data_IF_262367020350
#
_entry.id   IF_262367020350
#
_cell.length_a   1.000
_cell.length_b   1.000
_cell.length_c   1.000
_cell.angle_alpha   90.00
_cell.angle_beta   90.00
_cell.angle_gamma   90.00
#
_symmetry.space_group_name_H-M   'P 1'
#
loop_
_entity.id
_entity.type
_entity.pdbx_description
1 polymer ?
#
# COMPACT_ATOMS: atom_id res chain seq x y z
N UNK A 1 -25.43 18.23 2.32
CA UNK A 1 -24.68 18.82 1.69
C UNK A 1 -24.31 18.21 0.87
N UNK A 2 -24.86 18.40 -0.71
CA UNK A 2 -24.37 17.64 -2.00
C UNK A 2 -23.35 18.52 -2.94
N UNK A 3 -21.77 17.95 -2.30
CA UNK A 3 -20.89 18.46 -2.97
C UNK A 3 -20.64 18.59 -4.52
N UNK A 4 -20.51 19.47 -5.25
CA UNK A 4 -20.41 19.12 -6.86
C UNK A 4 -19.00 18.64 -6.97
N UNK A 5 -19.11 17.48 -7.72
CA UNK A 5 -17.75 16.73 -7.73
C UNK A 5 -17.01 17.91 -8.54
N UNK A 6 -15.42 17.50 -7.63
CA UNK A 6 -14.73 18.53 -8.03
C UNK A 6 -13.71 18.08 -9.30
N UNK A 7 -13.60 18.56 -10.64
CA UNK A 7 -12.95 18.94 -11.60
C UNK A 7 -10.94 18.24 -11.65
N UNK A 8 -10.47 18.05 -9.80
CA UNK A 8 -9.69 17.65 -9.67
C UNK A 8 -9.08 16.15 -10.19
N UNK A 9 -7.93 15.55 -10.32
CA UNK A 9 -8.42 14.00 -10.49
C UNK A 9 -8.56 13.97 -9.05
N UNK A 10 -9.38 12.57 -8.88
CA UNK A 10 -9.34 12.38 -7.51
C UNK A 10 -7.89 11.27 -7.36
N UNK A 11 -7.88 10.81 -5.93
CA UNK A 11 -6.96 10.06 -5.88
C UNK A 11 -6.48 9.01 -6.94
N UNK A 12 -6.87 8.80 -7.98
CA UNK A 12 -6.90 7.74 -8.90
C UNK A 12 -5.70 7.58 -10.25
N UNK A 13 -5.57 8.80 -9.83
CA UNK A 13 -4.09 8.92 -10.65
C UNK A 13 -2.92 9.67 -9.64
N UNK A 14 -1.69 9.33 -10.52
CA UNK A 14 -0.94 9.06 -11.55
C UNK A 14 -0.86 7.76 -11.98
N UNK A 15 -1.22 6.51 -10.17
CA UNK A 15 -0.97 5.69 -9.96
C UNK A 15 -2.52 4.61 -10.61
N UNK A 16 -2.83 4.01 -11.28
CA UNK A 16 -4.01 3.61 -11.58
C UNK A 16 -4.24 2.56 -10.86
N UNK A 17 -5.70 2.38 -10.78
CA UNK A 17 -6.23 1.76 -9.44
C UNK A 17 -6.28 0.64 -10.04
N UNK A 18 -6.42 -0.73 -9.71
CA UNK A 18 -6.89 -2.41 -9.76
C UNK A 18 -8.26 -2.39 -10.26
N UNK A 19 -8.55 -3.03 -11.38
CA UNK A 19 -10.21 -3.22 -11.88
C UNK A 19 -10.55 -4.52 -10.66
N UNK A 20 -11.62 -4.66 -9.99
CA UNK A 20 -12.12 -5.24 -8.97
C UNK A 20 -12.18 -6.93 -9.59
N UNK A 21 -11.43 -7.85 -9.27
CA UNK A 21 -12.02 -8.95 -10.33
C UNK A 21 -13.54 -9.81 -10.00
N UNK A 22 -14.33 -9.35 -9.18
CA UNK A 22 -15.69 -9.61 -8.93
C UNK A 22 -16.75 -9.13 -9.64
N UNK A 23 -15.83 -7.89 -10.15
CA UNK A 23 -16.99 -7.04 -11.01
C UNK A 23 -17.16 -7.24 -12.98
N UNK A 24 -15.88 -8.45 -12.87
CA UNK A 24 -15.79 -8.82 -14.59
C UNK A 24 -15.84 -9.94 -14.64
N UNK A 25 -15.39 -11.18 -13.41
CA UNK A 25 -15.59 -12.33 -13.53
C UNK A 25 -17.19 -12.27 -13.08
N UNK A 26 -17.60 -13.84 -13.11
CA UNK A 26 -18.75 -14.36 -13.05
C UNK A 26 -19.10 -15.50 -12.02
N UNK A 27 -17.78 -15.82 -11.97
CA UNK A 27 -17.48 -17.28 -11.34
C UNK A 27 -17.61 -17.14 -9.64
N UNK A 28 -18.22 -18.09 -8.77
CA UNK A 28 -18.73 -17.92 -7.61
C UNK A 28 -17.53 -18.73 -6.82
N UNK A 29 -16.22 -19.09 -7.92
CA UNK A 29 -15.02 -19.63 -6.73
C UNK A 29 -14.40 -18.71 -5.97
N UNK A 30 -13.82 -19.07 -4.97
CA UNK A 30 -13.52 -18.30 -4.27
C UNK A 30 -11.50 -17.62 -4.56
N UNK A 31 -11.13 -17.62 -5.53
CA UNK A 31 -10.30 -17.14 -6.13
C UNK A 31 -10.11 -15.60 -6.27
N UNK A 32 -11.68 -15.75 -7.51
CA UNK A 32 -12.61 -14.06 -7.37
C UNK A 32 -12.66 -13.43 -6.28
N UNK A 33 -13.03 -13.97 -4.76
CA UNK A 33 -13.27 -13.42 -3.88
C UNK A 33 -12.11 -13.01 -3.04
N UNK A 34 -11.18 -13.51 -3.08
CA UNK A 34 -9.94 -13.54 -2.39
C UNK A 34 -9.09 -12.41 -3.30
N UNK A 35 -8.91 -12.25 -4.55
CA UNK A 35 -8.13 -11.81 -5.68
C UNK A 35 -9.11 -10.26 -5.62
N UNK A 36 -10.71 -9.99 -5.14
CA UNK A 36 -11.35 -9.09 -5.37
C UNK A 36 -10.98 -7.77 -3.69
N UNK A 37 -10.45 -8.98 -3.12
CA UNK A 37 -10.44 -8.58 -1.01
C UNK A 37 -8.57 -7.86 -1.22
N UNK A 38 -8.14 -8.62 -1.88
CA UNK A 38 -6.35 -7.91 -2.24
C UNK A 38 -6.80 -7.17 -3.03
N UNK A 39 -7.34 -6.82 -4.38
CA UNK A 39 -7.26 -5.86 -5.33
C UNK A 39 -7.80 -4.05 -4.35
N UNK A 40 -8.79 -4.62 -3.34
CA UNK A 40 -9.52 -3.61 -2.69
C UNK A 40 -8.42 -3.05 -1.62
N UNK A 41 -7.96 -3.88 -0.92
CA UNK A 41 -6.37 -3.40 0.18
C UNK A 41 -5.34 -2.79 -0.32
N UNK A 42 -5.15 -3.51 -2.29
CA UNK A 42 -4.00 -2.33 -2.95
C UNK A 42 -4.26 -1.29 -3.36
N UNK A 43 -6.09 -1.16 -3.80
CA UNK A 43 -6.63 0.39 -4.16
C UNK A 43 -6.43 1.18 -2.99
N UNK A 44 -6.60 0.34 -1.68
CA UNK A 44 -6.26 1.46 -0.58
C UNK A 44 -5.16 2.32 -0.55
N UNK A 45 -3.94 1.27 -0.76
CA UNK A 45 -2.73 1.70 -0.85
C UNK A 45 -2.24 2.84 -2.15
N UNK A 46 -2.62 2.34 -3.08
CA UNK A 46 -2.36 3.11 -4.46
C UNK A 46 -3.06 4.47 -3.60
N UNK A 47 -4.38 4.81 -3.57
CA UNK A 47 -4.72 5.94 -3.03
C UNK A 47 -4.21 6.88 -2.29
N UNK A 48 -3.48 6.18 -1.26
CA UNK A 48 -2.88 6.64 -0.27
C UNK A 48 -1.51 7.53 -1.06
N UNK A 49 -0.69 6.64 -1.76
CA UNK A 49 0.12 7.03 -2.40
C UNK A 49 0.06 8.40 -3.68
N UNK A 50 -1.11 8.33 -4.20
CA UNK A 50 -1.48 9.17 -5.01
C UNK A 50 -2.05 10.64 -4.67
N UNK A 51 -2.94 10.33 -3.20
CA UNK A 51 -2.96 11.46 -2.46
C UNK A 51 -1.69 12.24 -1.94
N UNK A 52 -0.82 11.32 -1.66
CA UNK A 52 0.74 11.64 -1.55
C UNK A 52 1.17 12.89 -2.51
N UNK A 53 1.13 12.26 -3.82
CA UNK A 53 1.84 12.76 -5.33
C UNK A 53 1.41 13.83 -5.43
N UNK A 54 -0.27 13.49 -4.72
CA UNK A 54 -0.42 15.29 -5.50
C UNK A 54 -1.10 16.07 -4.46
N UNK A 55 -0.73 15.66 -3.53
CA UNK A 55 -0.79 17.22 -2.40
C UNK A 55 0.32 17.82 -1.77
N UNK A 56 1.46 16.84 -1.77
CA UNK A 56 2.81 17.45 -1.45
C UNK A 56 3.22 18.41 -1.84
N UNK A 57 3.75 18.55 -3.32
CA UNK A 57 3.54 19.67 -4.08
C UNK A 57 2.84 21.19 -3.76
N UNK A 58 1.75 20.99 -3.11
CA UNK A 58 1.09 21.97 -2.76
C UNK A 58 1.42 22.99 -1.30
N UNK A 59 2.11 21.62 -0.45
CA UNK A 59 2.11 22.29 0.67
C UNK A 59 3.31 23.38 0.93
N UNK A 60 3.28 24.51 1.24
CA UNK A 60 4.14 25.39 1.18
C UNK A 60 5.60 25.28 2.31
N UNK A 61 6.74 25.32 1.56
CA UNK A 61 7.80 25.35 2.15
C UNK A 61 8.61 26.62 2.82
N UNK A 62 9.39 26.74 3.98
CA UNK A 62 9.98 27.29 4.60
C UNK A 62 10.38 28.89 4.39
N UNK A 63 10.99 28.52 2.66
CA UNK A 63 10.66 30.10 2.15
C UNK A 63 10.12 30.53 1.06
N UNK A 64 8.41 30.04 1.50
CA UNK A 64 7.29 30.77 1.07
C UNK A 64 6.37 31.74 2.04
N UNK A 65 5.90 32.53 1.44
CA UNK A 65 4.88 33.45 2.46
C UNK A 65 3.49 32.84 2.84
N UNK A 66 3.40 31.88 2.28
CA UNK A 66 2.03 30.91 2.87
C UNK A 66 2.18 29.87 4.19
N UNK A 67 3.84 29.87 4.12
CA UNK A 67 4.46 28.77 4.77
C UNK A 67 3.76 28.35 6.37
N UNK A 68 2.94 27.12 6.32
CA UNK A 68 2.87 27.00 7.94
C UNK A 68 3.19 25.62 8.78
N UNK A 69 4.40 25.44 9.39
CA UNK A 69 4.93 24.68 9.78
C UNK A 69 3.55 23.24 10.26
N UNK A 70 2.84 24.06 10.78
CA UNK A 70 1.57 22.86 10.79
C UNK A 70 0.99 22.05 9.85
N UNK A 71 1.01 22.03 9.04
CA UNK A 71 0.07 22.08 7.28
C UNK A 71 1.56 20.99 6.92
N UNK A 72 2.82 20.73 7.07
CA UNK A 72 4.24 20.37 6.73
C UNK A 72 4.21 18.82 7.88
N UNK A 73 3.54 19.21 9.25
CA UNK A 73 3.70 18.06 10.38
C UNK A 73 2.77 17.23 9.79
N UNK A 74 1.25 17.90 9.73
CA UNK A 74 0.12 17.17 8.88
C UNK A 74 0.43 16.03 7.66
N UNK A 75 0.84 16.95 6.75
CA UNK A 75 1.32 15.42 5.27
C UNK A 75 2.97 15.36 6.03
N UNK A 76 3.45 15.17 6.71
CA UNK A 76 4.50 14.03 7.02
C UNK A 76 3.72 13.24 8.05
N UNK A 77 2.72 13.06 9.07
CA UNK A 77 2.61 12.24 9.11
C UNK A 77 1.08 11.40 8.70
N UNK A 78 0.99 12.18 7.73
CA UNK A 78 -0.16 11.27 6.78
C UNK A 78 0.75 10.05 6.39
N UNK A 79 1.87 11.05 5.77
CA UNK A 79 2.74 9.77 4.67
C UNK A 79 2.99 8.35 5.74
N UNK A 80 3.77 9.15 6.94
CA UNK A 80 4.84 8.16 7.68
C UNK A 80 2.99 6.70 8.29
N UNK A 81 2.37 7.28 8.93
CA UNK A 81 1.01 6.61 8.64
C UNK A 81 0.62 5.37 7.18
N UNK A 82 0.58 6.21 6.06
CA UNK A 82 0.86 5.33 5.31
C UNK A 82 1.72 4.17 4.90
N UNK A 83 3.05 4.68 5.03
CA UNK A 83 3.94 3.92 5.10
C UNK A 83 3.97 3.02 6.15
N UNK A 84 3.40 2.74 7.09
CA UNK A 84 3.54 2.15 8.42
C UNK A 84 1.91 0.86 7.95
N UNK A 85 1.04 1.56 7.59
CA UNK A 85 -0.09 0.76 6.78
C UNK A 85 0.73 -0.01 5.70
N UNK A 86 1.28 -0.16 4.76
CA UNK A 86 2.13 -0.66 3.57
C UNK A 86 2.90 -1.47 4.61
N UNK A 87 3.87 -0.94 5.40
CA UNK A 87 4.52 -2.54 5.68
C UNK A 87 3.73 -3.42 6.46
N UNK A 88 2.95 -2.70 7.28
CA UNK A 88 1.76 -4.33 8.00
C UNK A 88 1.36 -5.05 7.25
N UNK A 89 0.83 -4.59 5.50
CA UNK A 89 0.22 -5.03 4.63
C UNK A 89 1.58 -6.53 4.32
N UNK A 90 2.09 -6.06 4.02
CA UNK A 90 2.83 -6.99 3.45
C UNK A 90 3.56 -7.54 4.12
N UNK A 91 3.66 -7.39 5.62
CA UNK A 91 4.46 -7.98 7.01
C UNK A 91 3.50 -9.55 7.17
N UNK A 92 2.05 -8.93 6.76
CA UNK A 92 1.05 -9.85 7.14
C UNK A 92 1.16 -11.26 5.88
N UNK A 93 1.03 -10.58 4.80
CA UNK A 93 1.52 -11.16 3.50
C UNK A 93 2.83 -12.38 3.89
N UNK A 94 3.93 -12.18 4.40
CA UNK A 94 5.35 -12.74 4.18
C UNK A 94 4.91 -13.51 5.50
N UNK A 95 4.62 -13.38 6.30
CA UNK A 95 4.43 -14.00 8.17
C UNK A 95 3.43 -15.03 8.05
N UNK A 96 2.63 -15.00 7.27
CA UNK A 96 1.01 -15.70 6.83
C UNK A 96 0.79 -16.42 6.23
N UNK A 97 0.20 -15.02 5.01
CA UNK A 97 -0.39 -15.40 3.90
C UNK A 97 0.18 -16.64 2.74
N UNK A 98 1.41 -15.95 2.63
CA UNK A 98 2.31 -16.65 1.81
C UNK A 98 2.50 -18.09 2.34
N UNK A 99 2.98 -18.53 3.34
CA UNK A 99 3.12 -19.88 3.56
C UNK A 99 2.07 -20.41 3.68
N UNK A 100 1.00 -20.41 4.33
CA UNK A 100 -0.29 -20.59 4.07
C UNK A 100 -0.85 -20.77 2.70
N UNK A 101 -0.95 -20.01 2.10
CA UNK A 101 -1.36 -20.14 0.30
C UNK A 101 -0.35 -21.46 0.06
N UNK A 102 0.65 -21.48 0.05
CA UNK A 102 1.43 -22.73 -0.32
C UNK A 102 1.53 -23.77 0.42
N UNK A 103 1.16 -23.91 1.68
CA UNK A 103 0.98 -25.07 2.06
C UNK A 103 -0.58 -25.66 1.31
N UNK A 104 -1.41 -24.96 1.49
CA UNK A 104 -2.62 -25.06 1.63
C UNK A 104 -2.73 -25.83 0.07
N UNK A 105 -2.36 -24.97 -0.98
CA UNK A 105 -2.21 -25.49 -2.70
C UNK A 105 -1.71 -26.70 -3.11
N UNK A 106 -0.49 -26.97 -1.38
CA UNK A 106 0.51 -28.12 -1.73
C UNK A 106 1.39 -27.71 -3.24
N UNK A 107 1.92 -26.44 -3.30
CA UNK A 107 2.33 -25.95 -4.77
C UNK A 107 3.61 -24.87 -4.53
N UNK A 108 4.77 -25.75 -3.61
CA UNK A 108 6.00 -25.16 -2.65
C UNK A 108 6.17 -23.45 -4.14
N UNK A 109 6.40 -22.27 -3.46
CA UNK A 109 6.69 -21.27 -4.46
C UNK A 109 6.06 -20.20 -5.55
N UNK A 110 4.54 -21.00 -5.43
CA UNK A 110 2.92 -20.09 -5.64
C UNK A 110 3.20 -18.69 -5.59
N UNK A 111 4.07 -18.09 -4.36
CA UNK A 111 4.38 -16.77 -4.19
C UNK A 111 5.26 -16.50 -3.47
N UNK A 112 6.48 -17.01 -4.40
CA UNK A 112 8.11 -16.40 -4.33
C UNK A 112 7.87 -15.32 -5.77
N UNK A 113 7.24 -15.49 -6.37
CA UNK A 113 7.24 -13.83 -7.94
C UNK A 113 7.48 -12.75 -6.40
N UNK A 114 5.61 -12.79 -5.97
CA UNK A 114 5.34 -11.57 -5.55
C UNK A 114 6.10 -10.93 -3.54
N UNK A 115 6.70 -12.43 -3.11
CA UNK A 115 7.52 -12.33 -1.70
C UNK A 115 8.85 -11.36 -2.75
N UNK A 116 9.43 -12.16 -3.95
CA UNK A 116 10.46 -11.10 -4.51
C UNK A 116 10.72 -9.81 -5.06
N UNK A 117 9.31 -9.47 -5.35
CA UNK A 117 9.19 -8.04 -5.96
C UNK A 117 8.83 -6.81 -4.04
N UNK A 118 8.89 -7.47 -3.41
CA UNK A 118 8.86 -6.75 -2.07
C UNK A 118 10.44 -6.12 -1.65
N UNK A 119 11.37 -7.39 -2.06
CA UNK A 119 12.75 -6.77 -2.23
C UNK A 119 13.06 -5.61 -2.64
N UNK A 120 12.26 -5.35 -3.90
CA UNK A 120 11.99 -4.06 -4.87
C UNK A 120 12.13 -2.86 -4.39
N UNK A 121 11.26 -2.60 -3.40
CA UNK A 121 10.65 -1.43 -3.02
C UNK A 121 10.64 -1.38 -1.65
N UNK A 122 10.89 -2.12 -0.38
CA UNK A 122 11.19 -1.86 0.89
C UNK A 122 11.97 -1.29 1.56
N UNK A 123 13.30 -0.68 0.55
CA UNK A 123 14.78 -0.01 1.29
C UNK A 123 13.93 1.16 0.42
N UNK A 124 13.25 1.51 -0.47
CA UNK A 124 12.68 3.14 -0.75
C UNK A 124 11.42 3.30 0.42
N UNK A 125 10.70 2.54 0.82
CA UNK A 125 9.59 2.83 1.78
C UNK A 125 10.57 2.79 3.33
N UNK A 126 11.69 2.10 3.37
CA UNK A 126 11.77 2.30 4.94
C UNK A 126 12.44 3.50 4.63
N UNK A 127 13.06 4.26 3.31
CA UNK A 127 13.96 5.58 3.92
C UNK A 127 12.56 6.59 3.51
N UNK A 128 11.42 6.43 2.64
CA UNK A 128 10.12 7.17 3.18
C UNK A 128 10.07 7.77 4.37
N UNK A 129 9.62 6.59 5.56
CA UNK A 129 9.27 6.01 6.72
C UNK A 129 10.07 7.02 7.47
N UNK A 130 11.71 7.06 7.24
CA UNK A 130 12.54 7.41 8.30
C UNK A 130 12.37 9.02 7.71
N UNK A 131 12.29 9.33 6.37
CA UNK A 131 12.32 10.92 6.21
C UNK A 131 11.05 11.09 6.96
N UNK A 132 9.79 10.92 6.87
CA UNK A 132 8.59 11.16 7.38
C UNK A 132 8.80 11.35 8.85
N UNK A 133 9.28 10.66 9.73
CA UNK A 133 9.96 10.40 11.23
C UNK A 133 10.65 11.31 11.55
N UNK A 134 11.31 11.69 10.90
CA UNK A 134 13.11 12.82 11.30
C UNK A 134 12.63 14.18 11.15
N UNK A 135 12.20 14.20 9.22
CA UNK A 135 11.91 15.61 8.94
C UNK A 135 11.86 16.68 9.46
N UNK A 136 12.19 18.06 10.01
CA UNK A 136 12.01 19.22 10.46
C UNK A 136 11.17 20.39 9.65
N UNK A 137 9.91 20.41 9.82
CA UNK A 137 8.70 21.00 8.45
C UNK A 137 9.66 22.66 8.45
N UNK A 138 10.58 22.86 8.97
CA UNK A 138 11.18 24.05 7.93
C UNK A 138 12.27 23.57 7.05
N UNK A 139 12.15 21.93 7.09
CA UNK A 139 13.72 21.72 5.74
C UNK A 139 12.81 20.37 5.13
N UNK A 140 11.48 20.54 5.35
CA UNK A 140 10.73 19.49 4.16
C UNK A 140 10.90 20.62 2.73
N UNK A 141 10.98 19.79 1.59
CA UNK A 141 11.03 20.05 0.88
C UNK A 141 10.08 18.56 -0.12
N UNK A 142 9.77 19.05 -1.50
CA UNK A 142 8.81 18.26 -2.21
C UNK A 142 9.83 18.04 -3.72
N UNK A 143 10.56 18.52 -4.38
CA UNK A 143 11.50 18.32 -4.83
C UNK A 143 13.41 18.91 -4.36
N UNK A 144 13.96 18.86 -5.78
CA UNK A 144 15.49 18.87 -5.34
C UNK A 144 16.05 17.36 -4.59
N UNK A 145 17.44 17.84 -4.80
CA UNK A 145 18.18 16.52 -3.92
C UNK A 145 17.81 16.22 -2.72
N UNK A 146 17.60 14.93 -2.44
CA UNK A 146 16.62 14.56 -1.19
C UNK A 146 15.66 15.04 -0.90
N UNK A 147 14.50 15.09 -1.56
CA UNK A 147 13.29 15.90 -1.52
C UNK A 147 12.55 14.28 -1.79
N UNK A 148 11.00 14.68 -0.92
CA UNK A 148 10.31 13.68 -0.71
C UNK A 148 10.12 12.69 -1.84
N UNK A 149 10.33 13.42 -2.95
CA UNK A 149 9.42 13.19 -4.48
C UNK A 149 10.33 11.83 -5.13
N UNK A 150 12.19 12.41 -5.09
CA UNK A 150 13.12 11.22 -5.25
C UNK A 150 12.92 10.15 -4.48
N UNK A 151 12.55 10.08 -3.39
CA UNK A 151 12.62 8.94 -2.68
C UNK A 151 10.83 7.79 -2.98
N UNK A 152 10.03 8.62 -3.34
CA UNK A 152 9.03 8.17 -3.99
C UNK A 152 9.07 7.47 -5.04
N UNK A 153 9.94 8.33 -5.94
CA UNK A 153 10.11 7.82 -7.52
C UNK A 153 11.34 6.13 -7.33
N UNK A 154 11.99 6.71 -6.22
CA UNK A 154 12.92 5.59 -6.17
C UNK A 154 11.79 3.92 -6.19
N UNK A 155 11.21 3.72 -5.55
CA UNK A 155 10.35 2.40 -5.23
C UNK A 155 8.89 2.35 -5.89
N UNK A 156 8.05 3.32 -6.17
CA UNK A 156 6.69 3.60 -6.33
C UNK A 156 6.21 2.78 -7.49
N UNK A 157 6.93 2.86 -8.84
CA UNK A 157 6.66 1.88 -9.77
C UNK A 157 7.01 0.36 -9.19
N UNK A 158 7.95 0.14 -8.22
CA UNK A 158 8.27 -1.46 -8.13
C UNK A 158 6.87 -1.42 -7.05
N UNK A 159 6.31 -0.99 -6.62
CA UNK A 159 5.29 -0.79 -5.62
C UNK A 159 3.88 -1.34 -6.19
N UNK A 160 3.88 -0.42 -7.38
CA UNK A 160 2.45 -0.24 -7.89
C UNK A 160 2.53 -1.32 -9.05
N UNK A 161 3.32 -2.51 -9.69
CA UNK A 161 3.50 -3.26 -10.21
C UNK A 161 3.63 -4.37 -9.19
N UNK A 162 4.27 -4.46 -8.35
CA UNK A 162 4.16 -5.78 -7.54
C UNK A 162 2.13 -5.88 -6.99
N UNK A 163 1.53 -4.16 -6.67
CA UNK A 163 -0.11 -4.55 -6.16
C UNK A 163 -0.95 -5.15 -7.71
N UNK A 164 -0.06 -4.86 -8.63
CA UNK A 164 -0.88 -5.32 -9.61
C UNK A 164 -0.91 -6.87 -10.13
N UNK A 165 0.64 -7.17 -9.86
CA UNK A 165 1.29 -8.90 -10.48
C UNK A 165 0.44 -9.58 -9.64
N UNK A 166 0.26 -9.26 -8.15
CA UNK A 166 -0.08 -10.34 -7.18
C UNK A 166 -1.25 -10.42 -7.23
N UNK A 167 -2.26 -10.05 -7.97
CA UNK A 167 -3.66 -10.27 -8.11
C UNK A 167 -4.03 -11.01 -9.39
N UNK A 168 -2.92 -10.93 -10.79
CA UNK A 168 -3.05 -12.26 -11.17
C UNK A 168 -2.84 -13.14 -11.11
N UNK A 169 -1.45 -13.13 -9.85
CA UNK A 169 -1.28 -14.69 -9.57
C UNK A 169 -2.28 -15.24 -8.95
N UNK A 170 -3.34 -14.28 -7.62
CA UNK A 170 -4.08 -15.10 -6.63
C UNK A 170 -5.36 -15.18 -7.87
N UNK A 171 -5.39 -14.87 -9.18
CA UNK A 171 -6.71 -15.40 -10.37
C UNK A 171 -6.01 -16.81 -10.86
N UNK A 172 -4.63 -17.45 -10.74
CA UNK A 172 -4.37 -18.44 -11.33
C UNK A 172 -4.58 -19.73 -10.23
N UNK A 173 -5.27 -19.47 -9.03
CA UNK A 173 -5.80 -20.45 -8.11
C UNK A 173 -6.85 -21.08 -8.39
N UNK A 174 -7.85 -21.23 -9.44
CA UNK A 174 -9.04 -21.28 -9.58
C UNK A 174 -9.25 -23.02 -10.02
N UNK A 175 -8.32 -23.60 -9.90
CA UNK A 175 -8.06 -24.87 -9.64
C UNK A 175 -7.79 -25.66 -8.80
N UNK A 176 -7.57 -24.73 -7.08
CA UNK A 176 -7.60 -25.09 -6.03
C UNK A 176 -8.97 -25.39 -5.42
N UNK A 177 -9.22 -26.22 -4.07
CA UNK A 177 -10.48 -26.14 -3.51
C UNK A 177 -11.22 -24.71 -3.29
N UNK A 178 -12.52 -24.43 -3.75
CA UNK A 178 -12.78 -23.31 -3.31
C UNK A 178 -13.12 -23.16 -1.96
N UNK A 179 -13.50 -24.10 -0.73
CA UNK A 179 -14.00 -23.71 0.40
C UNK A 179 -12.67 -23.59 1.36
N UNK A 180 -11.41 -24.78 1.04
CA UNK A 180 -10.63 -24.33 1.98
C UNK A 180 -9.45 -23.31 1.13
N UNK A 181 -9.67 -22.52 -0.14
CA UNK A 181 -9.17 -21.18 -0.01
C UNK A 181 -9.49 -20.23 0.39
N UNK A 182 -10.95 -20.37 0.55
CA UNK A 182 -12.01 -19.14 1.57
C UNK A 182 -10.69 -19.29 2.53
N UNK A 183 -11.17 -20.65 3.18
CA UNK A 183 -11.24 -20.73 4.57
C UNK A 183 -9.87 -20.02 4.94
N UNK A 184 -8.43 -20.48 4.63
CA UNK A 184 -7.44 -19.87 4.57
C UNK A 184 -6.90 -18.63 4.63
N UNK A 185 -7.99 -17.93 3.58
CA UNK A 185 -8.10 -16.52 3.41
C UNK A 185 -8.79 -15.88 4.60
N UNK A 186 -9.92 -16.42 4.82
CA UNK A 186 -10.51 -15.72 5.91
C UNK A 186 -9.88 -15.90 7.29
N UNK A 187 -8.53 -16.74 7.34
CA UNK A 187 -7.75 -16.73 9.04
C UNK A 187 -7.31 -15.63 8.42
N UNK A 188 -6.19 -15.66 7.24
CA UNK A 188 -5.32 -14.35 7.30
C UNK A 188 -5.73 -13.22 7.64
N UNK A 189 -7.09 -12.50 7.13
CA UNK A 189 -7.79 -11.22 7.28
C UNK A 189 -8.14 -11.22 9.05
N UNK A 190 -8.29 -12.23 9.63
CA UNK A 190 -8.63 -12.36 11.17
C UNK A 190 -7.18 -11.64 11.59
N UNK A 191 -5.79 -12.33 11.40
CA UNK A 191 -4.56 -12.30 11.89
C UNK A 191 -4.84 -10.48 11.73
N UNK A 192 -4.78 -10.32 10.06
CA UNK A 192 -4.40 -8.75 9.90
C UNK A 192 -5.15 -7.45 10.59
N UNK A 193 -5.96 -7.88 10.89
CA UNK A 193 -7.18 -7.25 11.94
C UNK A 193 -6.41 -7.35 13.33
N UNK A 194 -5.86 -8.48 13.95
CA UNK A 194 -5.29 -8.19 15.12
C UNK A 194 -3.97 -7.83 15.45
N UNK A 195 -3.52 -7.92 14.37
CA UNK A 195 -2.00 -7.53 14.48
C UNK A 195 -1.94 -5.89 13.92
N UNK A 196 -2.88 -5.27 13.20
CA UNK A 196 -3.13 -3.93 12.88
C UNK A 196 -3.76 -3.42 14.09
N UNK A 197 -2.92 -2.30 14.57
CA UNK A 197 -4.03 -1.67 15.34
C UNK A 197 -3.73 0.26 15.74
N UNK A 198 -4.32 1.28 15.68
CA UNK A 198 -4.18 2.49 15.48
C UNK A 198 -2.56 2.52 16.42
N UNK A 199 -2.35 1.87 17.41
CA UNK A 199 -0.89 1.93 17.80
C UNK A 199 0.27 2.15 17.43
N UNK A 200 0.05 1.64 16.44
CA UNK A 200 1.32 1.30 15.44
C UNK A 200 1.40 2.15 14.96
N UNK A 201 0.67 3.57 15.06
CA UNK A 201 0.67 4.54 13.80
C UNK A 201 1.64 5.42 14.66
N UNK A 202 1.24 5.51 16.25
CA UNK A 202 2.16 6.00 17.34
C UNK A 202 3.26 5.98 17.96
N UNK A 203 3.53 4.73 17.79
CA UNK A 203 4.96 4.24 18.10
C UNK A 203 5.77 4.30 17.25
N UNK A 204 6.63 5.43 17.81
CA UNK A 204 8.18 5.31 17.39
C UNK A 204 8.68 3.65 17.03
N UNK A 205 9.05 3.45 15.70
CA UNK A 205 9.72 1.47 15.71
C UNK A 205 11.02 2.21 16.22
N UNK A 206 11.34 1.06 17.44
CA UNK A 206 12.70 1.27 18.09
C UNK A 206 12.73 0.20 16.42
N UNK A 207 14.04 0.61 16.01
CA UNK A 207 15.11 -0.28 15.17
C UNK A 207 15.91 -0.84 15.98
#
# INVERSE_FOLDING_TARGET
MTTKPSDAPWADEPFHLIATPSKRLTDSHSYVQTASEMASAHNSIIRGLNAIVQQAPHVAISADEAYRAQDVKDLLFYVQSWVKMVNHHHWVEESFIFPEMEKFSGKPGLMAEPQRQHELFHDGMNKLLGYASTMKPESYRWEGQGGMKEIIDSFAHHLVNHLHDEIDVLLTMKDLDSAGLKKTWEQAEVLAKQTGSIGMLERSLEI
#
